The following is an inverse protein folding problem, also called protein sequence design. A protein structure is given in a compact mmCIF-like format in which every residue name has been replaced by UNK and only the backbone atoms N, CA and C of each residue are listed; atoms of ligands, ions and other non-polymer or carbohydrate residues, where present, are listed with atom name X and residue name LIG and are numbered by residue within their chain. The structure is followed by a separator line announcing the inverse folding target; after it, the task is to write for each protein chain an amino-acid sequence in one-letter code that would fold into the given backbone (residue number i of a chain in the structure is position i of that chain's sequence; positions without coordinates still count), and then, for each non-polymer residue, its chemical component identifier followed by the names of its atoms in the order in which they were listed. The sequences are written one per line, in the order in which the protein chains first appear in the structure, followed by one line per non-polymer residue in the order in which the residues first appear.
data_IF_511964515716
#
_entry.id   IF_511964515716
#
_cell.length_a   1.000
_cell.length_b   1.000
_cell.length_c   1.000
_cell.angle_alpha   90.00
_cell.angle_beta   90.00
_cell.angle_gamma   90.00
#
_symmetry.space_group_name_H-M   'P 1'
#
loop_
_entity.id
_entity.type
_entity.pdbx_description
1 polymer ?
#
# COMPACT_ATOMS: atom_id res chain seq x y z
N UNK A 1 -32.29 35.44 25.02
CA UNK A 1 -31.29 35.19 26.04
C UNK A 1 -30.04 35.02 24.85
N UNK A 2 -29.50 36.29 24.34
CA UNK A 2 -28.22 35.87 24.04
C UNK A 2 -27.36 37.21 24.47
N UNK A 3 -26.71 37.41 25.64
CA UNK A 3 -25.80 38.88 25.68
C UNK A 3 -24.92 38.49 27.26
N UNK A 4 -24.20 37.56 27.42
CA UNK A 4 -23.87 36.73 28.43
C UNK A 4 -22.97 35.74 28.21
N UNK A 5 -21.74 35.72 27.10
CA UNK A 5 -19.94 35.48 27.21
C UNK A 5 -19.91 35.87 26.50
N UNK A 6 -19.32 37.18 26.44
CA UNK A 6 -18.42 38.04 25.69
C UNK A 6 -17.52 39.23 27.13
N UNK A 7 -17.52 38.43 28.21
CA UNK A 7 -16.57 38.86 29.06
C UNK A 7 -15.89 38.59 30.31
N UNK A 8 -14.92 37.44 29.77
CA UNK A 8 -13.87 36.69 30.49
C UNK A 8 -12.75 36.28 29.83
N UNK A 9 -12.19 37.03 29.49
CA UNK A 9 -10.74 36.99 28.27
C UNK A 9 -10.50 38.60 28.10
N UNK A 10 -9.79 39.29 29.08
CA UNK A 10 -9.42 40.69 29.45
C UNK A 10 -8.88 40.51 30.81
N UNK A 11 -8.20 40.03 31.36
CA UNK A 11 -7.49 39.94 32.65
C UNK A 11 -6.64 39.37 33.12
N UNK A 12 -5.18 39.29 32.71
CA UNK A 12 -4.34 38.86 33.39
C UNK A 12 -3.05 39.20 32.56
N UNK A 13 -2.22 40.59 31.99
CA UNK A 13 -1.47 41.10 31.91
C UNK A 13 -0.91 42.20 33.31
N UNK A 14 0.25 42.11 33.60
CA UNK A 14 0.40 42.78 34.39
C UNK A 14 1.01 43.28 35.68
N UNK A 15 2.33 42.51 36.01
CA UNK A 15 2.99 42.79 37.05
C UNK A 15 3.86 41.82 38.05
N UNK A 16 5.36 42.26 37.22
CA UNK A 16 6.11 42.49 37.81
C UNK A 16 7.72 42.48 37.26
N UNK A 17 7.87 43.94 37.46
CA UNK A 17 9.68 44.26 37.02
C UNK A 17 9.66 44.62 38.39
N UNK A 18 11.52 44.25 38.88
CA UNK A 18 12.28 45.00 39.75
C UNK A 18 12.97 44.08 41.19
N UNK A 19 13.82 43.29 41.47
CA UNK A 19 15.13 44.50 40.99
C UNK A 19 16.07 43.58 41.59
N UNK A 20 17.33 43.91 41.44
CA UNK A 20 18.71 44.31 42.22
C UNK A 20 19.04 42.33 42.78
N UNK A 21 20.44 42.17 42.30
CA UNK A 21 21.76 42.72 42.20
C UNK A 21 22.46 41.90 43.54
N UNK A 22 23.56 40.99 42.69
CA UNK A 22 24.51 40.93 43.56
C UNK A 22 25.83 40.61 42.77
N UNK A 23 26.98 41.10 42.26
CA UNK A 23 28.35 40.64 42.07
C UNK A 23 28.67 39.44 42.79
N UNK A 24 29.66 38.42 42.46
CA UNK A 24 31.24 37.98 42.76
C UNK A 24 30.89 36.81 41.87
N UNK A 25 32.42 36.06 42.14
CA UNK A 25 33.14 36.50 41.56
C UNK A 25 33.77 35.81 40.07
N UNK A 26 34.52 36.22 38.78
CA UNK A 26 35.31 35.31 38.16
C UNK A 26 36.04 34.24 39.11
N UNK A 27 36.15 32.96 38.40
CA UNK A 27 36.85 32.02 37.75
C UNK A 27 37.43 31.22 36.78
N UNK A 28 38.39 31.69 36.75
CA UNK A 28 38.98 31.56 35.04
C UNK A 28 39.08 29.43 34.83
N UNK A 29 38.13 29.53 33.96
CA UNK A 29 38.61 28.37 33.45
C UNK A 29 39.09 27.78 32.02
N UNK A 30 39.51 27.24 31.51
CA UNK A 30 41.18 27.00 30.73
C UNK A 30 39.95 26.69 29.50
N UNK A 31 40.36 27.67 28.41
CA UNK A 31 40.29 27.52 27.00
C UNK A 31 40.86 25.97 26.24
N UNK A 32 39.76 24.83 25.50
CA UNK A 32 40.22 24.16 25.22
C UNK A 32 39.40 24.12 24.17
N UNK A 33 39.70 24.99 23.00
CA UNK A 33 39.72 24.62 21.27
C UNK A 33 39.81 23.02 21.11
N UNK A 34 38.69 22.72 20.82
CA UNK A 34 38.66 21.50 20.04
C UNK A 34 37.18 22.35 19.21
N UNK A 35 38.15 22.85 17.43
CA UNK A 35 37.43 22.35 16.54
C UNK A 35 37.01 21.13 16.06
N UNK A 36 35.76 21.01 16.41
CA UNK A 36 34.91 19.76 15.95
C UNK A 36 35.23 20.24 14.16
N UNK A 37 35.65 18.87 13.30
CA UNK A 37 35.61 19.42 11.89
C UNK A 37 34.06 19.16 11.50
N UNK A 38 33.72 20.26 11.45
CA UNK A 38 32.20 20.62 10.19
C UNK A 38 32.88 19.82 8.77
N UNK A 39 32.78 18.56 8.75
CA UNK A 39 31.91 18.22 7.81
C UNK A 39 31.12 18.78 6.99
N UNK A 40 31.17 19.61 6.34
CA UNK A 40 30.20 19.51 5.07
C UNK A 40 30.61 19.04 3.97
N UNK A 41 29.67 17.49 4.20
CA UNK A 41 29.70 16.66 3.25
C UNK A 41 28.48 17.50 1.99
N UNK A 42 29.33 18.39 1.22
CA UNK A 42 29.01 18.81 0.04
C UNK A 42 28.65 16.97 -0.29
N UNK A 43 26.89 17.43 -0.87
CA UNK A 43 26.77 16.73 -1.53
C UNK A 43 27.17 16.56 -2.99
N UNK A 44 27.35 15.42 -3.54
CA UNK A 44 28.51 15.24 -4.62
C UNK A 44 27.79 16.39 -5.87
N UNK A 45 27.80 17.15 -6.32
CA UNK A 45 27.10 18.09 -7.71
C UNK A 45 26.75 16.95 -8.97
N UNK A 46 26.98 15.29 -8.78
CA UNK A 46 27.15 14.47 -9.64
C UNK A 46 25.98 13.03 -9.35
N UNK A 47 25.05 13.66 -7.87
CA UNK A 47 24.53 12.74 -7.58
C UNK A 47 23.03 12.79 -8.51
N UNK A 48 22.42 13.20 -9.25
CA UNK A 48 21.53 13.28 -9.81
C UNK A 48 21.68 12.61 -11.48
N UNK A 49 21.55 11.85 -12.06
CA UNK A 49 21.89 11.28 -13.08
C UNK A 49 20.90 12.17 -14.28
N UNK A 50 22.02 12.65 -15.26
CA UNK A 50 21.27 13.39 -16.67
C UNK A 50 20.60 11.92 -17.18
N UNK A 51 19.52 13.04 -17.21
CA UNK A 51 18.37 12.07 -18.78
C UNK A 51 19.01 10.72 -19.40
N UNK A 52 20.03 11.14 -20.07
CA UNK A 52 21.17 10.01 -21.48
C UNK A 52 21.90 8.90 -20.32
N UNK A 53 22.40 9.94 -18.79
CA UNK A 53 22.79 8.36 -17.87
C UNK A 53 21.16 7.73 -17.21
N UNK A 54 20.39 8.04 -16.76
CA UNK A 54 19.35 7.82 -16.31
C UNK A 54 18.32 6.75 -17.71
N UNK A 55 18.62 7.08 -19.02
CA UNK A 55 18.16 5.60 -19.54
C UNK A 55 19.37 5.03 -20.36
N UNK A 56 20.27 5.01 -19.98
CA UNK A 56 21.40 4.38 -19.97
C UNK A 56 21.35 3.80 -18.90
N UNK A 57 21.23 3.48 -17.41
CA UNK A 57 20.92 2.85 -16.59
C UNK A 57 19.71 2.22 -16.48
N UNK A 58 18.90 2.27 -16.84
CA UNK A 58 17.55 2.06 -17.21
C UNK A 58 18.03 0.30 -17.76
N UNK A 59 18.70 0.85 -19.31
CA UNK A 59 18.67 0.18 -20.71
C UNK A 59 19.30 -0.75 -19.81
N UNK A 60 20.56 -0.42 -18.78
CA UNK A 60 21.63 -1.71 -18.61
C UNK A 60 21.13 -2.27 -17.35
N UNK A 61 20.52 -1.89 -16.74
CA UNK A 61 20.06 -2.69 -15.59
C UNK A 61 19.53 -3.87 -15.54
N UNK A 62 19.76 -4.80 -14.45
CA UNK A 62 18.66 -5.66 -14.27
C UNK A 62 17.13 -5.16 -13.33
N UNK A 63 16.15 -5.74 -13.79
CA UNK A 63 14.96 -5.24 -13.54
C UNK A 63 15.26 -6.33 -12.11
N UNK A 64 14.68 -5.83 -11.06
CA UNK A 64 14.85 -6.28 -9.49
C UNK A 64 13.18 -7.32 -9.57
N UNK A 65 13.83 -8.58 -9.67
CA UNK A 65 13.14 -9.86 -9.84
C UNK A 65 12.07 -9.82 -10.83
N UNK A 66 12.05 -11.13 -11.40
CA UNK A 66 10.82 -11.48 -12.34
C UNK A 66 9.60 -11.68 -10.96
N UNK A 67 9.85 -11.67 -9.50
CA UNK A 67 9.36 -11.55 -8.28
C UNK A 67 7.95 -10.39 -8.67
N UNK A 68 8.42 -9.56 -8.90
CA UNK A 68 7.39 -8.21 -8.87
C UNK A 68 7.08 -8.22 -9.94
N UNK A 69 6.17 -9.31 -11.07
CA UNK A 69 5.88 -8.70 -12.02
C UNK A 69 4.81 -7.48 -12.30
N UNK A 70 5.21 -6.85 -13.02
CA UNK A 70 4.28 -5.69 -13.55
C UNK A 70 4.90 -4.50 -13.32
N UNK A 71 5.80 -5.02 -12.48
CA UNK A 71 6.83 -3.34 -11.78
C UNK A 71 8.14 -3.54 -12.27
N UNK A 72 8.44 -2.49 -12.97
CA UNK A 72 9.75 -2.23 -13.52
C UNK A 72 10.97 -1.68 -12.60
N UNK A 73 10.85 -2.26 -11.46
CA UNK A 73 12.53 -1.88 -10.34
C UNK A 73 13.52 -1.98 -11.15
N UNK A 74 14.15 -1.19 -10.61
CA UNK A 74 15.77 -1.56 -11.43
C UNK A 74 17.02 -1.53 -10.22
N UNK A 75 17.60 -2.93 -10.27
CA UNK A 75 18.46 -2.83 -8.72
C UNK A 75 19.56 -2.61 -8.41
N UNK A 76 19.20 -1.12 -9.07
CA UNK A 76 19.71 -0.07 -8.39
C UNK A 76 19.56 0.90 -8.11
N UNK A 77 18.05 1.11 -7.99
CA UNK A 77 17.09 1.76 -7.64
C UNK A 77 16.98 2.30 -6.19
N UNK A 78 17.36 1.35 -4.91
CA UNK A 78 17.86 2.27 -3.88
C UNK A 78 18.88 3.31 -3.86
N UNK A 79 19.99 2.21 -4.47
CA UNK A 79 21.46 3.21 -4.42
C UNK A 79 21.03 4.33 -4.91
N UNK A 80 20.43 4.47 -6.22
CA UNK A 80 20.40 5.70 -7.32
C UNK A 80 19.37 6.84 -6.16
N UNK A 81 17.97 6.26 -5.55
CA UNK A 81 17.47 7.02 -5.11
C UNK A 81 18.40 7.53 -4.01
N UNK A 82 19.03 6.70 -2.87
CA UNK A 82 19.65 6.80 -1.65
C UNK A 82 20.80 7.51 -1.99
N UNK A 83 21.10 7.99 -3.04
CA UNK A 83 22.60 9.05 -3.31
C UNK A 83 22.37 10.33 -3.63
N UNK A 84 20.79 10.13 -3.80
CA UNK A 84 20.26 11.68 -4.25
C UNK A 84 20.11 12.72 -2.69
N UNK A 85 19.60 12.05 -1.47
CA UNK A 85 19.15 12.25 -0.36
C UNK A 85 20.32 12.80 0.86
N UNK A 86 20.22 13.89 1.50
CA UNK A 86 20.94 13.73 2.65
C UNK A 86 20.84 13.06 3.34
N UNK A 87 22.32 12.47 4.09
CA UNK A 87 22.48 11.58 5.39
C UNK A 87 21.25 12.22 6.65
N UNK A 88 20.61 11.76 7.38
CA UNK A 88 20.47 12.35 8.19
C UNK A 88 21.10 11.49 9.52
N UNK A 89 21.94 11.11 9.87
CA UNK A 89 22.71 10.77 11.12
C UNK A 89 22.34 11.08 12.34
N UNK A 90 22.06 12.18 12.40
CA UNK A 90 22.07 12.46 14.18
C UNK A 90 20.41 13.79 14.12
N UNK A 91 19.28 12.76 13.04
CA UNK A 91 18.31 13.65 12.90
C UNK A 91 17.05 13.81 14.17
N UNK A 92 17.77 13.06 15.43
CA UNK A 92 16.85 12.88 16.37
C UNK A 92 17.52 14.28 17.00
N UNK A 93 18.41 14.90 17.25
CA UNK A 93 19.30 15.58 17.75
C UNK A 93 18.50 16.98 18.70
N UNK A 94 18.08 17.27 17.41
CA UNK A 94 17.23 18.78 16.78
C UNK A 94 15.60 18.81 17.00
N UNK A 95 14.92 18.01 16.57
CA UNK A 95 13.25 17.85 16.42
C UNK A 95 12.86 18.67 15.19
N UNK A 96 13.43 18.54 14.48
CA UNK A 96 13.63 19.12 13.09
C UNK A 96 12.74 18.42 11.76
N UNK A 97 13.50 17.18 11.85
CA UNK A 97 12.80 16.53 10.82
C UNK A 97 11.74 16.34 10.42
N UNK A 98 11.01 16.82 9.40
CA UNK A 98 9.34 16.28 8.77
C UNK A 98 9.62 15.40 8.45
N UNK A 99 8.39 14.65 8.20
CA UNK A 99 8.12 13.61 7.57
C UNK A 99 6.19 13.79 6.86
N UNK A 100 5.94 13.68 5.83
CA UNK A 100 4.73 13.59 5.48
C UNK A 100 3.91 12.07 5.06
N UNK A 101 3.11 12.21 4.72
CA UNK A 101 2.38 10.95 4.17
C UNK A 101 1.12 11.59 2.92
N UNK A 102 0.76 11.81 1.78
CA UNK A 102 0.21 12.52 0.95
C UNK A 102 -0.35 11.31 0.30
N UNK A 103 -1.77 10.85 0.82
CA UNK A 103 -2.64 10.32 0.44
C UNK A 103 -3.83 10.49 -0.36
N UNK A 104 -3.97 9.58 -1.02
CA UNK A 104 -4.89 9.51 -2.15
C UNK A 104 -7.17 10.14 -1.30
N UNK A 105 -6.79 9.47 -0.65
CA UNK A 105 -7.54 9.44 0.56
C UNK A 105 -8.22 8.56 2.12
N UNK A 106 -8.42 8.98 3.03
CA UNK A 106 -8.68 8.35 4.06
C UNK A 106 -9.54 7.55 4.04
N UNK A 107 -8.89 5.99 5.51
CA UNK A 107 -10.28 5.27 5.25
C UNK A 107 -9.86 3.71 6.08
N UNK A 108 -10.76 2.86 5.92
CA UNK A 108 -10.31 1.59 6.73
C UNK A 108 -8.80 1.27 6.00
N UNK A 109 -8.32 1.63 5.02
CA UNK A 109 -7.24 0.81 4.77
C UNK A 109 -5.89 2.21 4.39
N UNK A 110 -6.25 2.97 4.70
CA UNK A 110 -5.12 4.25 4.71
C UNK A 110 -4.53 4.97 6.33
N UNK A 111 -5.94 5.14 6.76
CA UNK A 111 -6.05 5.54 8.06
C UNK A 111 -4.96 5.34 9.35
N UNK A 112 -5.20 3.41 9.10
CA UNK A 112 -3.90 2.71 9.75
C UNK A 112 -2.79 3.02 9.37
N UNK A 113 -1.93 2.74 8.39
CA UNK A 113 -1.34 3.29 7.55
C UNK A 113 -0.47 4.78 7.75
N UNK A 114 -1.39 5.41 7.95
CA UNK A 114 -1.07 7.08 8.17
C UNK A 114 -0.62 6.94 9.61
N UNK A 115 -1.39 6.49 10.75
CA UNK A 115 -1.05 6.60 11.66
C UNK A 115 0.35 5.57 12.67
N UNK A 116 0.33 4.41 11.69
CA UNK A 116 1.59 3.92 12.37
C UNK A 116 2.88 4.94 11.42
N UNK A 117 3.01 5.13 10.37
CA UNK A 117 3.73 6.08 9.88
C UNK A 117 3.99 6.76 11.13
N UNK A 118 3.21 7.92 11.37
CA UNK A 118 3.08 8.93 12.35
C UNK A 118 3.27 8.42 13.65
N UNK A 119 3.65 7.33 14.54
CA UNK A 119 3.71 6.80 15.67
C UNK A 119 4.97 6.25 15.31
N UNK A 120 5.35 5.72 14.25
CA UNK A 120 6.94 5.29 13.94
C UNK A 120 7.48 6.65 14.05
N UNK A 121 7.32 7.99 13.32
CA UNK A 121 8.59 8.61 13.04
C UNK A 121 8.83 9.30 13.86
N UNK A 122 7.56 9.82 14.87
CA UNK A 122 7.54 10.53 16.18
C UNK A 122 8.14 9.85 17.24
N UNK A 123 8.32 8.82 17.43
CA UNK A 123 9.02 7.94 18.38
C UNK A 123 10.56 8.21 17.89
N UNK A 124 11.14 8.50 16.66
CA UNK A 124 12.11 8.73 16.37
C UNK A 124 12.24 10.45 16.99
N UNK A 125 11.44 11.51 16.97
CA UNK A 125 11.14 12.59 17.50
C UNK A 125 11.32 13.24 16.30
N UNK A 126 10.63 12.75 14.87
CA UNK A 126 9.80 13.86 13.72
C UNK A 126 8.79 14.78 13.73
N UNK A 127 9.02 15.35 13.20
CA UNK A 127 7.25 16.13 13.13
C UNK A 127 6.60 15.23 11.83
N UNK A 128 5.13 15.00 11.98
CA UNK A 128 4.44 14.01 11.46
C UNK A 128 3.26 15.06 10.82
N UNK A 129 2.98 14.88 9.18
CA UNK A 129 1.60 15.54 8.89
C UNK A 129 1.40 14.35 8.04
N UNK A 130 -0.02 14.40 7.75
CA UNK A 130 -0.88 13.26 7.58
C UNK A 130 -1.72 14.47 6.45
N UNK A 131 -1.59 14.45 5.03
CA UNK A 131 -2.16 15.09 3.93
C UNK A 131 -3.11 14.20 3.32
N UNK A 132 -4.68 14.10 3.68
CA UNK A 132 -5.48 13.77 2.57
C UNK A 132 -6.30 14.04 1.49
N UNK A 133 -6.07 13.94 0.43
CA UNK A 133 -6.41 14.43 -1.20
C UNK A 133 -8.21 14.48 -1.15
N UNK A 134 -8.66 13.37 -0.15
CA UNK A 134 -9.95 13.02 -0.22
C UNK A 134 -10.47 12.46 -1.81
N UNK A 135 -9.85 12.22 -2.72
CA UNK A 135 -9.93 11.49 -4.07
C UNK A 135 -9.77 12.64 -5.03
N UNK A 136 -9.39 13.70 -4.52
CA UNK A 136 -9.01 15.02 -5.78
C UNK A 136 -7.90 14.99 -5.92
N UNK A 137 -7.56 14.86 -7.21
CA UNK A 137 -6.41 14.93 -7.74
C UNK A 137 -5.84 16.24 -7.42
N UNK A 138 -6.00 17.44 -8.02
CA UNK A 138 -5.69 19.09 -7.85
C UNK A 138 -5.14 19.14 -5.83
N UNK A 139 -5.74 18.41 -5.40
CA UNK A 139 -5.62 18.63 -3.66
C UNK A 139 -4.55 17.66 -3.32
N UNK A 140 -3.96 17.10 -4.04
CA UNK A 140 -3.34 15.17 -3.83
C UNK A 140 -1.93 16.26 -4.33
N UNK A 141 -1.89 17.49 -5.66
CA UNK A 141 -0.70 18.00 -6.34
C UNK A 141 -0.29 18.95 -5.47
N UNK A 142 -1.40 19.34 -4.61
CA UNK A 142 -1.00 20.85 -3.34
C UNK A 142 -0.70 20.20 -2.23
N UNK A 143 -1.13 19.26 -1.96
CA UNK A 143 -0.48 18.80 -0.99
C UNK A 143 1.21 18.37 -0.87
N UNK A 144 1.44 17.91 -2.14
CA UNK A 144 2.85 17.90 -2.53
C UNK A 144 3.52 19.14 -2.42
N UNK A 145 2.75 20.06 -3.37
CA UNK A 145 3.91 21.10 -3.85
C UNK A 145 3.99 21.71 -1.93
N UNK A 146 3.09 22.01 -1.48
CA UNK A 146 2.66 22.57 0.29
C UNK A 146 3.98 21.49 0.96
N UNK A 147 4.39 20.42 1.25
CA UNK A 147 5.55 19.87 1.77
C UNK A 147 6.99 20.10 1.07
N UNK A 148 6.91 20.34 0.02
CA UNK A 148 7.65 21.01 -0.45
C UNK A 148 7.97 22.36 -0.18
N UNK A 149 7.09 23.09 0.13
CA UNK A 149 7.03 24.62 0.29
C UNK A 149 7.58 24.47 1.65
N UNK A 150 7.44 23.80 2.56
CA UNK A 150 7.69 23.92 3.95
C UNK A 150 9.04 23.05 3.94
N UNK A 151 9.87 22.66 3.13
CA UNK A 151 10.97 22.09 3.76
C UNK A 151 10.64 20.51 3.86
N UNK A 152 10.38 19.92 3.92
CA UNK A 152 10.12 18.33 4.38
C UNK A 152 11.45 17.71 3.90
N UNK A 153 11.46 16.96 5.02
CA UNK A 153 12.62 15.83 4.72
C UNK A 153 12.36 14.39 3.85
N UNK A 154 11.32 13.88 4.34
CA UNK A 154 10.50 12.60 3.85
C UNK A 154 9.20 12.61 3.68
N UNK A 155 8.53 11.94 2.54
CA UNK A 155 7.44 11.53 2.14
C UNK A 155 7.00 10.27 1.78
N UNK A 156 6.09 9.74 2.14
CA UNK A 156 5.19 8.48 1.51
C UNK A 156 4.02 9.24 0.80
N UNK A 157 4.01 8.37 -0.66
CA UNK A 157 3.14 9.02 -1.34
C UNK A 157 2.21 7.63 -1.79
N UNK A 158 1.04 7.96 -1.99
CA UNK A 158 -0.29 7.78 -2.40
C UNK A 158 -0.84 8.49 -3.36
N UNK A 159 -1.30 7.94 -5.03
CA UNK A 159 -1.76 8.93 -5.64
C UNK A 159 -2.89 8.71 -5.83
N UNK A 160 -4.26 8.91 -6.17
CA UNK A 160 -5.38 9.23 -6.74
C UNK A 160 -5.08 8.60 -8.05
N UNK A 161 -4.49 9.33 -9.11
CA UNK A 161 -3.77 8.18 -10.70
C UNK A 161 -2.49 8.52 -10.33
N UNK A 162 -1.66 7.17 -10.53
CA UNK A 162 -0.23 7.19 -10.72
C UNK A 162 0.71 7.93 -11.82
N UNK A 163 -0.44 8.42 -12.85
CA UNK A 163 0.28 9.27 -13.53
C UNK A 163 0.56 10.57 -13.42
N UNK A 164 0.19 10.92 -12.00
CA UNK A 164 0.85 12.15 -11.07
C UNK A 164 1.78 11.85 -10.98
N UNK A 165 2.62 10.61 -10.27
CA UNK A 165 3.55 10.64 -9.74
C UNK A 165 5.09 11.06 -10.52
N UNK A 166 5.19 11.23 -12.10
CA UNK A 166 6.40 11.41 -12.55
C UNK A 166 6.68 13.08 -11.97
N UNK A 167 5.49 13.74 -12.17
CA UNK A 167 5.98 15.09 -12.20
C UNK A 167 6.51 15.38 -10.67
N UNK A 168 5.48 14.43 -9.46
CA UNK A 168 5.65 14.48 -8.26
C UNK A 168 6.74 14.29 -7.58
N UNK A 169 7.29 13.21 -8.04
CA UNK A 169 8.53 12.76 -8.16
C UNK A 169 9.98 13.40 -8.37
N UNK A 170 9.43 13.78 -9.35
CA UNK A 170 10.86 14.77 -10.19
C UNK A 170 10.79 16.31 -9.19
N UNK A 171 9.43 16.67 -8.38
CA UNK A 171 9.55 18.19 -7.47
C UNK A 171 10.40 17.46 -7.02
N UNK A 172 9.94 16.12 -6.34
CA UNK A 172 10.57 15.89 -4.83
C UNK A 172 12.11 15.54 -4.82
N UNK A 173 13.16 15.24 -5.87
CA UNK A 173 13.76 15.05 -6.00
C UNK A 173 14.55 16.15 -6.25
N UNK A 174 14.25 17.69 -7.26
CA UNK A 174 14.90 18.36 -7.41
C UNK A 174 15.10 19.30 -5.84
N UNK A 175 13.90 19.25 -4.75
CA UNK A 175 13.99 19.44 -3.42
C UNK A 175 14.40 18.92 -2.94
N UNK A 176 15.41 17.83 -2.80
CA UNK A 176 15.58 17.01 -2.03
C UNK A 176 15.55 15.98 -1.05
N UNK A 177 14.03 15.76 -0.81
CA UNK A 177 13.30 14.99 -0.28
C UNK A 177 12.84 14.00 -0.51
N UNK A 178 13.57 13.15 0.44
CA UNK A 178 13.32 11.14 0.40
C UNK A 178 11.62 11.04 0.46
N UNK A 179 11.66 10.08 -0.39
CA UNK A 179 10.03 9.32 -1.21
C UNK A 179 10.08 8.27 -0.77
N UNK A 180 9.13 7.57 -0.69
CA UNK A 180 8.65 5.92 -0.61
C UNK A 180 6.93 6.61 -1.49
N UNK A 181 6.77 5.50 -2.00
CA UNK A 181 5.55 4.80 -2.73
C UNK A 181 4.47 3.89 -1.49
N UNK A 182 3.39 3.49 -1.38
CA UNK A 182 2.44 2.84 -0.73
C UNK A 182 1.97 2.66 -1.66
N UNK A 183 0.94 1.20 -2.08
CA UNK A 183 -0.45 0.88 -2.54
C UNK A 183 -0.17 0.91 -4.01
N UNK A 184 0.13 2.03 -4.51
CA UNK A 184 -0.05 2.03 -6.26
C UNK A 184 1.33 2.93 -6.33
N UNK A 185 2.64 1.77 -7.08
CA UNK A 185 3.56 2.12 -7.37
C UNK A 185 3.49 2.86 -8.98
N UNK A 186 4.65 3.83 -9.41
CA UNK A 186 4.75 3.93 -10.73
C UNK A 186 5.99 4.69 -10.57
N UNK A 187 5.88 4.94 -12.16
CA UNK A 187 8.01 5.03 -12.41
C UNK A 187 7.64 6.26 -12.18
N UNK A 188 9.21 7.13 -11.93
CA UNK A 188 9.70 8.81 -11.92
C UNK A 188 9.68 8.99 -13.92
N UNK A 189 10.06 9.97 -13.90
CA UNK A 189 10.28 10.30 -15.06
C UNK A 189 11.26 9.57 -16.05
N UNK A 190 11.94 9.51 -15.68
CA UNK A 190 12.58 8.54 -16.76
C UNK A 190 12.59 6.91 -16.31
N UNK A 191 11.54 6.31 -15.65
CA UNK A 191 10.62 5.25 -16.03
C UNK A 191 11.61 4.02 -15.02
N UNK A 192 12.19 4.82 -13.34
CA UNK A 192 12.29 4.05 -12.35
C UNK A 192 11.23 3.98 -11.22
N UNK A 193 10.61 2.92 -10.91
CA UNK A 193 9.97 2.65 -9.93
C UNK A 193 10.23 3.29 -8.48
N UNK A 194 9.60 4.08 -7.86
CA UNK A 194 10.38 4.78 -6.22
C UNK A 194 10.13 3.39 -5.58
N UNK A 195 11.56 3.40 -4.59
CA UNK A 195 11.17 2.78 -3.36
C UNK A 195 9.85 2.73 -3.14
N UNK A 196 8.95 0.70 -3.07
CA UNK A 196 8.08 0.73 -2.96
C UNK A 196 7.32 0.03 -2.01
N UNK A 197 6.43 0.48 -0.88
CA UNK A 197 5.84 -0.61 0.71
C UNK A 197 4.42 -1.13 0.04
N UNK A 198 4.48 -2.44 -0.43
CA UNK A 198 3.05 -2.94 -1.06
C UNK A 198 2.78 -4.20 -1.11
N UNK A 199 1.87 -4.27 -2.01
CA UNK A 199 1.48 -5.76 -2.14
C UNK A 199 1.81 -6.03 -3.25
N UNK A 200 2.42 -7.41 -3.34
CA UNK A 200 3.06 -8.34 -4.92
C UNK A 200 1.84 -8.13 -5.34
N UNK A 201 0.81 -8.28 -6.10
CA UNK A 201 0.04 -8.26 -6.70
C UNK A 201 -0.03 -9.66 -7.30
N UNK A 202 0.51 -9.63 -7.84
CA UNK A 202 0.52 -10.97 -8.97
C UNK A 202 1.15 -12.08 -7.99
N UNK A 203 2.22 -12.14 -6.86
CA UNK A 203 2.64 -13.26 -6.37
C UNK A 203 1.70 -13.64 -5.12
N UNK A 204 0.85 -12.56 -4.45
CA UNK A 204 -0.28 -12.23 -3.39
C UNK A 204 -1.17 -13.65 -4.11
N UNK A 205 -1.65 -13.78 -5.25
CA UNK A 205 -2.89 -14.01 -5.49
C UNK A 205 -1.98 -14.70 -6.00
N UNK A 206 -1.16 -15.40 -6.83
CA UNK A 206 -0.36 -16.51 -7.21
C UNK A 206 -0.31 -17.82 -5.75
N UNK A 207 0.18 -17.57 -5.02
CA UNK A 207 0.26 -18.10 -3.56
C UNK A 207 -1.58 -18.68 -3.45
N UNK A 208 -2.22 -17.80 -3.36
CA UNK A 208 -3.86 -17.81 -3.46
C UNK A 208 -4.30 -19.07 -4.13
N UNK A 209 -3.66 -18.41 -5.34
CA UNK A 209 -4.38 -20.02 -6.45
C UNK A 209 -3.98 -20.89 -6.42
N UNK A 210 -2.54 -21.43 -5.58
CA UNK A 210 -1.53 -22.51 -5.13
C UNK A 210 -2.26 -23.26 -3.80
N UNK A 211 -2.79 -22.75 -3.00
CA UNK A 211 -3.62 -22.52 -1.69
C UNK A 211 -4.87 -23.29 -1.92
N UNK A 212 -6.13 -22.33 -2.59
CA UNK A 212 -7.26 -22.78 -3.94
C UNK A 212 -6.85 -24.42 -4.08
N UNK A 213 -6.15 -24.79 -5.09
CA UNK A 213 -5.70 -25.62 -5.95
C UNK A 213 -5.41 -26.46 -5.24
N UNK A 214 -5.21 -26.50 -3.71
CA UNK A 214 -4.26 -27.53 -2.84
C UNK A 214 -5.96 -28.41 -2.02
N UNK A 215 -6.15 -27.29 -1.71
CA UNK A 215 -8.25 -27.13 -1.01
C UNK A 215 -8.72 -27.85 -2.21
N UNK A 216 -8.64 -27.71 -3.11
CA UNK A 216 -9.47 -28.69 -4.32
C UNK A 216 -9.10 -30.24 -4.77
N UNK A 217 -7.73 -30.33 -4.04
CA UNK A 217 -7.08 -31.95 -4.24
C UNK A 217 -7.54 -32.16 -2.96
N UNK A 218 -7.38 -31.89 -1.84
CA UNK A 218 -7.60 -32.05 -0.48
C UNK A 218 -9.04 -32.94 -0.36
N UNK A 219 -9.75 -31.65 -0.69
CA UNK A 219 -11.58 -32.19 -0.34
C UNK A 219 -11.93 -32.78 -1.72
N UNK A 220 -11.25 -33.75 -2.48
CA UNK A 220 -11.36 -34.07 -3.60
C UNK A 220 -12.78 -33.83 -4.62
N UNK A 221 -12.81 -32.33 -4.15
CA UNK A 221 -13.69 -31.29 -4.96
C UNK A 221 -13.69 -31.23 -6.15
N UNK A 222 -12.77 -31.81 -7.03
CA UNK A 222 -13.40 -32.08 -8.41
C UNK A 222 -13.07 -33.98 -9.05
N UNK A 223 -13.48 -34.32 -8.22
CA UNK A 223 -13.29 -35.77 -8.04
C UNK A 223 -14.41 -36.27 -9.09
N UNK A 224 -14.35 -36.83 -10.21
CA UNK A 224 -15.25 -37.39 -11.18
C UNK A 224 -16.04 -36.04 -11.96
N UNK A 225 -15.68 -35.31 -11.27
CA UNK A 225 -16.29 -33.95 -12.00
C UNK A 225 -15.47 -33.60 -13.88
N UNK A 226 -16.22 -33.35 -15.01
CA UNK A 226 -15.64 -33.78 -16.11
C UNK A 226 -15.47 -32.12 -15.64
N UNK A 227 -14.41 -31.48 -16.21
CA UNK A 227 -13.70 -30.36 -16.58
C UNK A 227 -14.11 -29.37 -17.06
N UNK A 228 -15.01 -29.89 -18.12
CA UNK A 228 -16.16 -28.81 -19.24
C UNK A 228 -17.11 -28.56 -17.78
N UNK A 229 -17.41 -28.66 -16.80
CA UNK A 229 -18.75 -28.73 -16.20
C UNK A 229 -18.09 -27.79 -14.68
N UNK A 230 -17.06 -27.33 -15.39
CA UNK A 230 -16.32 -26.73 -14.41
C UNK A 230 -16.51 -24.82 -14.76
N UNK A 231 -17.27 -24.21 -14.39
CA UNK A 231 -17.42 -22.91 -14.63
C UNK A 231 -16.36 -21.90 -14.33
N UNK A 232 -14.91 -21.81 -14.39
CA UNK A 232 -13.97 -20.97 -13.80
C UNK A 232 -14.18 -19.17 -14.88
N UNK A 233 -14.15 -18.50 -14.12
CA UNK A 233 -14.51 -17.28 -13.77
C UNK A 233 -13.57 -16.25 -13.07
N UNK A 234 -13.48 -15.57 -14.21
CA UNK A 234 -12.64 -14.19 -13.39
C UNK A 234 -13.40 -13.21 -13.68
N UNK A 235 -13.26 -12.17 -12.49
CA UNK A 235 -14.14 -10.92 -12.49
C UNK A 235 -12.82 -9.94 -12.43
N UNK A 236 -12.39 -9.53 -13.98
CA UNK A 236 -11.36 -8.91 -13.93
C UNK A 236 -11.48 -7.36 -14.27
N UNK A 237 -11.10 -6.47 -13.80
CA UNK A 237 -10.63 -5.10 -14.33
C UNK A 237 -9.50 -4.78 -15.17
N UNK A 238 -9.69 -4.91 -16.54
CA UNK A 238 -7.80 -4.34 -17.58
C UNK A 238 -7.10 -3.59 -17.04
N UNK A 239 -7.79 -2.41 -17.10
CA UNK A 239 -7.69 -0.95 -17.26
C UNK A 239 -7.21 -0.62 -15.31
N UNK A 240 -7.07 -1.79 -14.26
CA UNK A 240 -6.68 -1.07 -12.92
C UNK A 240 -5.68 -2.56 -13.05
N UNK A 241 -4.33 -2.18 -13.29
CA UNK A 241 -3.10 -3.14 -13.42
C UNK A 241 -2.84 -4.41 -12.33
N UNK A 242 -3.03 -3.67 -10.94
CA UNK A 242 -3.39 -4.28 -9.68
C UNK A 242 -4.11 -5.64 -9.51
N UNK A 243 -5.77 -5.42 -10.07
CA UNK A 243 -6.47 -6.04 -10.08
C UNK A 243 -5.98 -7.16 -11.00
N UNK A 244 -5.83 -6.34 -12.54
CA UNK A 244 -5.30 -7.44 -13.71
C UNK A 244 -4.46 -8.36 -13.21
N UNK A 245 -3.29 -8.03 -12.83
CA UNK A 245 -2.25 -8.97 -11.98
C UNK A 245 -2.67 -10.09 -10.84
N UNK A 246 -3.49 -9.65 -9.69
CA UNK A 246 -4.33 -10.40 -9.00
C UNK A 246 -4.83 -11.80 -9.59
N UNK A 247 -5.28 -11.35 -10.42
CA UNK A 247 -6.51 -12.41 -11.49
C UNK A 247 -5.17 -13.31 -12.55
N UNK A 248 -4.22 -12.78 -12.85
CA UNK A 248 -3.04 -13.50 -13.35
C UNK A 248 -2.64 -14.40 -12.92
N UNK A 249 -2.16 -14.12 -11.32
CA UNK A 249 -1.45 -14.32 -10.18
C UNK A 249 -2.66 -15.93 -10.06
N UNK A 250 -3.77 -15.61 -9.66
CA UNK A 250 -4.64 -16.46 -8.86
C UNK A 250 -4.67 -17.72 -10.09
N UNK A 251 -4.67 -17.52 -11.33
CA UNK A 251 -4.92 -18.45 -12.44
C UNK A 251 -3.73 -18.84 -12.54
N UNK A 252 -2.89 -18.46 -12.98
CA UNK A 252 -1.04 -19.28 -12.74
C UNK A 252 -1.02 -20.21 -11.48
N UNK A 253 -1.31 -19.70 -10.41
CA UNK A 253 -1.06 -20.53 -9.28
C UNK A 253 -2.24 -21.72 -9.46
N UNK A 254 -3.30 -21.27 -9.89
CA UNK A 254 -4.14 -22.80 -10.24
C UNK A 254 -3.83 -23.50 -11.35
N UNK A 255 -3.06 -23.28 -12.52
CA UNK A 255 -2.39 -23.54 -13.57
C UNK A 255 -1.18 -25.01 -12.88
N UNK A 256 -0.53 -24.32 -11.88
CA UNK A 256 0.67 -25.33 -11.33
C UNK A 256 0.21 -26.35 -11.01
N UNK A 257 -1.14 -26.72 -10.48
CA UNK A 257 -2.08 -27.97 -10.40
C UNK A 257 -3.04 -28.51 -11.50
N UNK A 258 -3.52 -27.28 -11.72
CA UNK A 258 -4.69 -27.99 -12.46
C UNK A 258 -4.28 -26.57 -14.11
N UNK A 259 -3.48 -27.15 -15.04
CA UNK A 259 -3.40 -26.51 -16.22
C UNK A 259 -3.96 -26.58 -17.51
N UNK A 260 -4.79 -27.61 -17.09
CA UNK A 260 -6.33 -27.87 -18.25
C UNK A 260 -7.52 -27.19 -17.60
N UNK A 261 -8.02 -27.12 -16.55
CA UNK A 261 -8.44 -25.56 -15.97
C UNK A 261 -8.27 -24.56 -16.19
N UNK A 262 -7.28 -24.20 -15.86
CA UNK A 262 -6.91 -22.63 -16.12
C UNK A 262 -6.93 -22.13 -17.47
N UNK A 263 -6.69 -23.18 -18.22
CA UNK A 263 -7.00 -22.77 -19.88
C UNK A 263 -8.70 -22.50 -20.07
N UNK A 264 -9.01 -22.89 -19.46
CA UNK A 264 -10.86 -22.75 -19.66
C UNK A 264 -11.26 -21.31 -18.85
N UNK A 265 -10.85 -20.68 -18.35
CA UNK A 265 -10.84 -19.08 -17.23
C UNK A 265 -11.79 -18.70 -18.13
N UNK A 266 -12.88 -18.01 -17.92
CA UNK A 266 -13.52 -16.96 -18.62
C UNK A 266 -13.74 -15.56 -17.86
N UNK A 267 -12.29 -14.39 -18.60
CA UNK A 267 -12.39 -13.60 -18.25
C UNK A 267 -13.38 -12.39 -18.40
N UNK A 268 -13.88 -11.73 -17.60
CA UNK A 268 -15.22 -11.08 -17.36
C UNK A 268 -14.70 -9.54 -17.49
N UNK A 269 -14.71 -8.63 -18.36
CA UNK A 269 -14.17 -7.55 -18.14
C UNK A 269 -15.10 -6.51 -17.23
N UNK A 270 -14.87 -6.07 -15.73
CA UNK A 270 -15.90 -5.53 -15.50
C UNK A 270 -15.68 -3.93 -14.66
N UNK A 271 -14.94 -3.49 -16.06
CA UNK A 271 -14.92 -2.27 -16.13
C UNK A 271 -13.79 -1.48 -15.30
N UNK A 272 -14.53 -0.77 -14.57
CA UNK A 272 -13.10 0.09 -12.80
C UNK A 272 -13.27 -0.87 -11.98
N UNK A 273 -14.01 -2.18 -11.93
CA UNK A 273 -14.11 -2.88 -11.20
C UNK A 273 -14.20 -2.69 -9.35
N UNK A 274 -15.55 -1.53 -9.52
CA UNK A 274 -16.23 -1.39 -7.94
C UNK A 274 -17.12 -2.24 -8.36
N UNK A 275 -17.69 -2.61 -6.72
CA UNK A 275 -18.66 -3.50 -7.06
C UNK A 275 -19.96 -3.79 -7.63
N UNK A 276 -20.45 -2.64 -7.78
CA UNK A 276 -21.69 -1.90 -9.21
C UNK A 276 -21.55 -2.92 -10.39
N UNK A 277 -20.83 -2.43 -11.20
CA UNK A 277 -19.51 -2.97 -12.17
C UNK A 277 -19.65 -4.69 -12.39
N UNK A 278 -18.69 -4.72 -10.93
CA UNK A 278 -18.56 -6.47 -10.68
C UNK A 278 -19.66 -7.66 -10.94
N UNK A 279 -21.08 -6.66 -9.98
CA UNK A 279 -22.26 -7.56 -9.43
C UNK A 279 -22.92 -7.56 -10.82
N UNK A 280 -23.34 -6.38 -11.78
CA UNK A 280 -23.80 -6.00 -13.26
C UNK A 280 -23.26 -7.22 -14.38
N UNK A 281 -22.06 -7.18 -13.99
CA UNK A 281 -21.54 -8.16 -15.23
C UNK A 281 -21.40 -9.19 -14.86
N UNK A 282 -21.30 -9.90 -13.66
CA UNK A 282 -21.40 -11.15 -13.32
C UNK A 282 -23.19 -11.48 -13.33
N UNK A 283 -24.07 -10.96 -13.21
CA UNK A 283 -25.38 -10.92 -12.84
C UNK A 283 -25.79 -11.28 -14.41
N UNK A 284 -25.85 -10.28 -15.05
CA UNK A 284 -25.58 -11.09 -16.57
C UNK A 284 -24.95 -11.72 -17.48
N UNK A 285 -24.31 -12.53 -17.05
CA UNK A 285 -23.64 -13.71 -17.25
C UNK A 285 -23.67 -14.88 -16.98
N UNK A 286 -24.07 -14.86 -15.64
CA UNK A 286 -24.28 -15.97 -15.06
C UNK A 286 -25.13 -17.20 -15.27
N UNK A 287 -26.35 -16.66 -15.91
CA UNK A 287 -27.73 -17.45 -16.60
C UNK A 287 -27.06 -18.35 -17.78
N UNK A 288 -25.61 -17.54 -18.43
CA UNK A 288 -25.18 -18.81 -19.49
C UNK A 288 -24.29 -20.25 -19.01
N UNK A 289 -24.03 -19.85 -17.67
CA UNK A 289 -23.11 -20.76 -16.45
C UNK A 289 -24.06 -21.80 -16.07
N UNK A 290 -25.28 -21.92 -15.85
CA UNK A 290 -26.33 -22.23 -15.21
C UNK A 290 -26.65 -23.89 -15.53
N UNK A 291 -26.47 -23.92 -16.66
CA UNK A 291 -26.65 -25.20 -17.87
C UNK A 291 -25.72 -26.13 -17.69
N UNK A 292 -25.57 -27.28 -17.16
CA UNK A 292 -24.57 -28.09 -17.34
C UNK A 292 -23.16 -27.52 -16.66
N UNK A 293 -23.39 -26.86 -15.77
CA UNK A 293 -22.53 -26.41 -15.05
C UNK A 293 -22.29 -27.45 -13.34
N UNK A 294 -21.42 -28.17 -12.79
CA UNK A 294 -21.51 -28.65 -11.84
C UNK A 294 -20.99 -27.75 -10.60
N UNK A 295 -19.61 -27.64 -10.96
CA UNK A 295 -18.84 -26.98 -9.97
C UNK A 295 -18.28 -25.21 -10.29
N UNK A 296 -18.38 -24.25 -9.34
CA UNK A 296 -17.80 -22.66 -9.85
C UNK A 296 -16.72 -22.46 -9.04
N UNK A 297 -15.71 -21.96 -9.78
CA UNK A 297 -14.59 -21.55 -9.09
C UNK A 297 -14.37 -20.16 -9.89
N UNK A 298 -14.36 -19.26 -9.17
CA UNK A 298 -14.35 -17.79 -9.24
C UNK A 298 -13.35 -16.64 -8.49
N UNK A 299 -12.56 -16.06 -9.26
CA UNK A 299 -11.68 -15.21 -8.82
C UNK A 299 -12.28 -13.84 -9.14
N UNK A 300 -12.18 -12.80 -7.85
CA UNK A 300 -12.54 -11.25 -8.55
C UNK A 300 -11.58 -10.18 -8.38
N UNK A 301 -10.17 -10.66 -7.72
CA UNK A 301 -9.41 -9.96 -7.73
C UNK A 301 -9.13 -8.93 -7.04
N UNK A 302 -10.08 -8.34 -6.38
CA UNK A 302 -10.57 -6.84 -5.77
C UNK A 302 -11.77 -7.43 -4.75
N UNK A 303 -11.68 -7.02 -3.38
CA UNK A 303 -12.41 -7.34 -2.61
C UNK A 303 -13.63 -6.85 -2.35
N UNK A 304 -13.91 -6.65 -3.27
CA UNK A 304 -16.06 -6.19 -3.69
C UNK A 304 -16.79 -7.45 -4.36
N UNK A 305 -16.00 -8.49 -4.63
CA UNK A 305 -17.07 -9.17 -5.96
C UNK A 305 -17.62 -10.75 -4.62
N UNK A 306 -16.67 -11.06 -3.88
CA UNK A 306 -17.26 -11.80 -2.84
C UNK A 306 -18.63 -12.14 -2.72
N UNK A 307 -19.02 -10.98 -1.78
CA UNK A 307 -20.89 -10.92 -1.40
C UNK A 307 -21.34 -10.96 -2.68
N UNK A 308 -21.80 -9.97 -3.53
CA UNK A 308 -22.42 -10.09 -4.92
C UNK A 308 -22.57 -11.24 -5.58
N UNK A 309 -21.23 -12.23 -5.64
CA UNK A 309 -21.00 -12.69 -6.03
C UNK A 309 -21.96 -14.31 -5.62
N UNK A 310 -21.77 -14.52 -4.14
CA UNK A 310 -22.62 -15.40 -3.46
C UNK A 310 -23.90 -15.10 -3.51
N UNK A 311 -24.53 -13.75 -3.74
CA UNK A 311 -25.99 -13.18 -3.45
C UNK A 311 -26.44 -13.97 -5.29
N UNK A 312 -25.91 -13.58 -5.98
CA UNK A 312 -26.41 -13.48 -7.41
C UNK A 312 -26.01 -15.45 -7.92
N UNK A 313 -25.21 -16.14 -7.11
CA UNK A 313 -25.54 -17.50 -7.24
C UNK A 313 -26.33 -18.23 -6.42
N UNK A 314 -26.58 -18.29 -5.37
CA UNK A 314 -27.85 -18.07 -4.32
C UNK A 314 -29.56 -18.09 -5.21
N UNK A 315 -29.24 -16.59 -5.51
CA UNK A 315 -30.60 -16.15 -5.96
C UNK A 315 -31.08 -17.14 -8.00
N UNK A 316 -29.99 -17.36 -8.30
CA UNK A 316 -30.01 -18.42 -9.40
C UNK A 316 -29.91 -19.96 -8.95
N UNK A 317 -30.43 -20.66 -7.58
CA UNK A 317 -30.39 -21.58 -6.93
C UNK A 317 -29.37 -22.54 -6.85
N UNK A 318 -27.51 -21.73 -6.97
CA UNK A 318 -26.52 -22.60 -7.17
C UNK A 318 -26.01 -23.26 -5.46
N UNK A 319 -26.17 -24.32 -6.01
CA UNK A 319 -25.78 -25.25 -4.07
C UNK A 319 -24.22 -24.52 -4.22
N UNK A 320 -23.80 -24.01 -2.54
CA UNK A 320 -22.85 -23.14 -2.39
C UNK A 320 -21.94 -24.43 -1.80
N UNK A 321 -22.36 -25.35 -1.55
CA UNK A 321 -21.29 -26.58 -1.50
C UNK A 321 -20.13 -26.93 -2.91
N UNK A 322 -21.14 -25.91 -4.15
CA UNK A 322 -20.15 -26.65 -5.07
C UNK A 322 -19.60 -25.17 -5.96
N UNK A 323 -19.33 -24.06 -4.90
CA UNK A 323 -18.36 -22.96 -5.30
C UNK A 323 -16.89 -22.93 -4.79
N UNK A 324 -16.03 -22.32 -5.12
CA UNK A 324 -15.01 -21.54 -3.91
C UNK A 324 -14.55 -19.91 -5.03
N UNK A 325 -14.60 -19.71 -3.94
CA UNK A 325 -14.25 -18.24 -4.60
C UNK A 325 -13.35 -17.55 -3.93
N UNK A 326 -11.92 -16.77 -4.87
CA UNK A 326 -11.07 -16.31 -4.13
C UNK A 326 -10.95 -14.72 -4.75
N UNK A 327 -10.71 -14.14 -3.90
CA UNK A 327 -10.93 -12.19 -3.70
C UNK A 327 -9.42 -12.04 -3.28
N UNK A 328 -8.89 -10.88 -2.99
CA UNK A 328 -7.91 -9.97 -1.85
C UNK A 328 -9.49 -9.15 -1.25
N UNK A 329 -9.60 -9.92 0.17
CA UNK A 329 -9.81 -8.86 1.20
C UNK A 329 -9.57 -8.19 1.80
N UNK A 330 -10.00 -6.72 1.50
CA UNK A 330 -9.65 -5.38 1.79
C UNK A 330 -10.45 -4.69 2.96
N UNK A 331 -11.90 -5.48 2.89
CA UNK A 331 -12.52 -5.22 4.30
C UNK A 331 -13.49 -6.70 4.82
N UNK A 332 -13.20 -6.48 5.83
CA UNK A 332 -14.96 -7.22 6.81
C UNK A 332 -15.55 -8.19 6.41
N UNK A 333 -16.21 -7.63 5.09
CA UNK A 333 -17.85 -8.10 4.63
C UNK A 333 -17.27 -9.67 4.25
N UNK A 334 -16.17 -10.08 3.34
CA UNK A 334 -16.70 -11.35 3.16
C UNK A 334 -15.97 -12.30 4.49
N UNK A 335 -15.06 -12.19 5.13
CA UNK A 335 -14.58 -12.76 6.67
C UNK A 335 -16.21 -12.92 7.29
N UNK A 336 -16.95 -11.79 7.32
CA UNK A 336 -18.24 -11.81 7.88
C UNK A 336 -19.05 -12.40 7.66
N UNK A 337 -19.53 -12.56 6.38
CA UNK A 337 -19.89 -13.93 5.31
C UNK A 337 -19.93 -15.28 5.56
N UNK A 338 -18.50 -15.64 5.54
CA UNK A 338 -18.37 -16.75 6.39
C UNK A 338 -18.63 -17.35 7.44
N UNK A 339 -18.68 -16.40 8.10
CA UNK A 339 -19.00 -16.61 9.88
C UNK A 339 -20.41 -16.81 9.66
N UNK A 340 -21.21 -16.16 8.96
CA UNK A 340 -22.60 -16.11 8.73
C UNK A 340 -23.32 -17.21 8.43
N UNK A 341 -22.25 -17.48 7.75
CA UNK A 341 -22.70 -18.41 6.69
C UNK A 341 -22.08 -19.92 6.58
N UNK A 342 -21.60 -20.91 6.92
CA UNK A 342 -20.56 -21.79 6.94
C UNK A 342 -20.73 -22.31 5.65
N UNK A 343 -21.42 -22.62 3.99
CA UNK A 343 -21.47 -22.87 2.85
C UNK A 343 -20.75 -22.25 1.95
N UNK A 344 -20.78 -21.06 2.75
CA UNK A 344 -19.88 -20.36 1.98
C UNK A 344 -18.34 -20.30 1.78
N UNK A 345 -17.52 -20.71 1.31
CA UNK A 345 -16.41 -21.07 0.53
C UNK A 345 -15.24 -20.07 -0.22
N UNK A 346 -15.32 -19.15 0.90
CA UNK A 346 -14.28 -18.07 -0.01
C UNK A 346 -13.12 -17.91 0.55
N UNK A 347 -12.21 -17.75 0.19
CA UNK A 347 -10.81 -17.96 -0.07
C UNK A 347 -10.51 -16.10 -0.20
N UNK A 348 -9.12 -15.74 0.90
CA UNK A 348 -9.10 -14.44 0.52
C UNK A 348 -7.24 -14.50 0.46
N UNK A 349 -6.28 -13.78 -0.02
CA UNK A 349 -5.27 -13.03 0.15
C UNK A 349 -5.74 -11.47 1.11
N UNK A 350 -5.41 -11.91 2.73
CA UNK A 350 -6.12 -10.92 3.60
C UNK A 350 -4.48 -9.80 3.30
N UNK A 351 -4.73 -8.50 3.66
CA UNK A 351 -3.73 -7.74 3.02
C UNK A 351 -2.51 -7.47 4.21
N UNK A 352 -2.34 -7.65 5.40
CA UNK A 352 -1.60 -7.55 6.19
C UNK A 352 -1.95 -7.72 7.58
N UNK A 353 -1.06 -7.98 8.11
CA UNK A 353 -1.24 -8.01 10.09
C UNK A 353 -0.74 -6.86 10.46
N UNK A 354 -0.88 -6.34 11.62
CA UNK A 354 -0.16 -5.03 12.36
C UNK A 354 1.13 -4.97 12.12
N UNK A 355 1.84 -5.65 12.47
CA UNK A 355 3.62 -6.04 11.54
C UNK A 355 3.75 -5.34 10.15
N UNK A 356 3.03 -5.42 9.09
CA UNK A 356 3.05 -4.82 7.93
C UNK A 356 2.78 -3.20 7.59
N UNK A 357 2.14 -2.75 9.00
CA UNK A 357 1.72 -1.00 8.76
C UNK A 357 2.89 -0.51 9.25
N UNK A 358 3.82 -0.68 9.97
CA UNK A 358 5.08 -0.28 10.53
C UNK A 358 6.05 0.14 9.38
N UNK A 359 6.35 -1.04 8.60
CA UNK A 359 7.03 -1.28 7.44
C UNK A 359 7.73 0.01 6.66
N UNK A 360 6.37 1.08 6.41
CA UNK A 360 6.62 2.26 5.59
C UNK A 360 7.28 3.16 6.09
N UNK A 361 7.14 3.48 8.36
CA UNK A 361 7.78 4.41 8.77
C UNK A 361 9.67 3.78 9.03
N UNK A 362 9.09 2.16 8.84
CA UNK A 362 10.71 1.90 8.65
C UNK A 362 11.50 2.26 7.60
N UNK A 363 11.12 1.94 6.56
CA UNK A 363 11.66 2.40 5.42
C UNK A 363 12.29 3.99 4.98
N UNK A 364 10.60 4.62 5.39
CA UNK A 364 11.47 6.17 5.71
C UNK A 364 12.52 6.29 6.50
N UNK A 365 12.24 5.90 7.52
CA UNK A 365 13.56 6.23 8.79
C UNK A 365 15.42 5.76 8.33
N UNK A 366 15.12 4.79 7.70
CA UNK A 366 16.00 4.29 6.64
C UNK A 366 16.64 5.27 5.69
N UNK A 367 15.71 5.57 5.05
CA UNK A 367 15.87 6.65 3.93
C UNK A 367 17.03 8.07 4.66
N UNK A 368 16.17 8.53 5.78
CA UNK A 368 16.38 9.64 7.00
C UNK A 368 17.81 9.59 7.17
N UNK A 369 18.41 8.07 7.83
CA UNK A 369 19.33 8.07 8.34
C UNK A 369 20.53 7.52 7.70
N UNK A 370 20.26 7.54 6.10
CA UNK A 370 21.07 7.16 5.21
C UNK A 370 21.73 5.40 5.38
N UNK A 371 20.55 4.78 5.40
CA UNK A 371 20.95 3.19 5.44
C UNK A 371 20.29 2.76 4.06
N UNK A 372 20.61 1.54 3.58
CA UNK A 372 20.46 1.60 2.40
C UNK A 372 18.79 0.41 3.12
N UNK A 373 17.63 0.62 1.64
CA UNK A 373 16.27 0.36 1.65
C UNK A 373 16.01 -0.85 0.52
N UNK A 374 15.19 -1.69 0.42
CA UNK A 374 14.95 -1.87 -0.62
C UNK A 374 14.20 -1.45 -1.62
N UNK A 375 14.40 -1.77 -3.14
CA UNK A 375 13.47 -0.82 -3.61
C UNK A 375 11.90 -1.43 -3.55
N UNK A 376 12.07 -2.39 -3.02
CA UNK A 376 10.18 -3.65 -2.92
C UNK A 376 10.20 -3.89 -1.84
N UNK A 377 9.19 -3.77 -0.72
CA UNK A 377 9.19 -3.91 0.70
C UNK A 377 7.83 -4.44 0.49
N UNK A 378 7.62 -6.11 0.27
CA UNK A 378 6.22 -6.49 0.20
C UNK A 378 5.80 -6.23 1.57
N UNK A 379 4.01 -6.55 1.98
CA UNK A 379 3.70 -6.87 3.25
C UNK A 379 3.45 -8.38 3.11
N UNK A 380 3.35 -8.89 4.37
CA UNK A 380 3.34 -10.19 4.53
C UNK A 380 1.46 -10.71 3.78
N UNK A 381 1.87 -11.81 3.53
CA UNK A 381 0.77 -12.69 3.24
C UNK A 381 0.08 -13.06 4.07
N UNK A 382 -1.42 -13.23 4.57
CA UNK A 382 -2.79 -13.75 5.20
C UNK A 382 -3.42 -14.26 4.34
N UNK A 383 -3.41 -15.63 3.95
CA UNK A 383 -4.60 -16.39 3.42
C UNK A 383 -5.70 -16.53 4.61
N UNK A 384 -7.02 -16.15 4.42
CA UNK A 384 -7.95 -16.19 4.60
C UNK A 384 -8.86 -17.37 4.10
N UNK A 385 -9.37 -18.50 4.95
CA UNK A 385 -10.02 -19.46 4.85
C UNK A 385 -11.31 -19.61 5.54
N UNK A 386 -12.36 -20.36 5.59
CA UNK A 386 -13.50 -20.61 6.34
C UNK A 386 -13.28 -20.99 8.16
N UNK A 387 -11.96 -21.73 7.97
CA UNK A 387 -11.41 -22.10 8.84
C UNK A 387 -10.44 -21.26 9.75
N UNK A 388 -10.40 -20.42 9.92
CA UNK A 388 -9.34 -19.06 10.12
C UNK A 388 -9.78 -17.97 9.87
N UNK A 389 -11.38 -18.36 9.92
CA UNK A 389 -12.34 -16.58 9.46
C UNK A 389 -12.13 -15.78 10.47
N UNK A 390 -12.46 -16.54 11.42
CA UNK A 390 -12.85 -16.02 12.98
C UNK A 390 -11.32 -15.25 13.92
N UNK A 391 -10.11 -16.02 13.41
CA UNK A 391 -8.89 -15.39 13.92
C UNK A 391 -8.87 -14.09 12.98
N UNK A 392 -8.67 -14.18 11.57
CA UNK A 392 -8.57 -12.89 10.70
C UNK A 392 -9.42 -12.04 11.37
N UNK A 393 -10.92 -12.41 11.44
CA UNK A 393 -12.19 -11.32 12.15
C UNK A 393 -11.43 -10.89 13.30
N UNK A 394 -11.15 -11.21 14.20
CA UNK A 394 -10.18 -10.89 15.09
C UNK A 394 -8.64 -10.02 15.08
N UNK A 395 -7.71 -10.76 14.48
CA UNK A 395 -6.50 -10.01 14.29
C UNK A 395 -6.89 -8.63 13.11
N UNK A 396 -7.23 -8.87 11.87
CA UNK A 396 -7.71 -7.73 10.71
C UNK A 396 -8.74 -6.49 10.68
N UNK A 397 -9.33 -7.44 11.16
CA UNK A 397 -11.02 -6.48 11.56
C UNK A 397 -11.80 -6.28 12.85
N UNK A 398 -10.58 -5.89 13.91
CA UNK A 398 -10.80 -6.25 15.26
C UNK A 398 -12.79 -5.29 15.36
N UNK A 399 -12.61 -4.07 14.96
CA UNK A 399 -14.12 -3.24 15.12
C UNK A 399 -15.56 -4.05 14.04
N UNK A 400 -15.16 -4.71 13.67
CA UNK A 400 -15.94 -5.08 12.20
C UNK A 400 -17.36 -5.78 12.99
#
# INVERSE_FOLDING_TARGET
MKKLIALLLALVMVVGLVACGAKAPEAEAPKAEAEAPKAEAEAPADAILSEEDAAAARDAGSLVGDDYAGYNYYEGTDTWYYSNYPNYKDFKADGKVKVAFVCKFSGAWFTPKANSLGETVEAEGCEYLFIDANGDEQAWIDGVDNIIAQDFDAVCLTPPNTELLADALAKLQEAGIAYCTTDDPGPDAYGFYAPHIGLDDYYLHNELGKFVAQKIVEEKWLDGVDLSKVAFIIQDAPAVQAIHLRNQGFVDGIAETFPELATQAKWLDCGKADTADCAAKFGNEVSAYLAGTEKWLISGGGAATVVPTVTILKENGVDMANVKIADCFSTADPVLLMLQDPTVQAYGATRYSAASVVLIGEQILKALKGEPRDAFTAYDLLITEPANAAEIKAQVFPDA
#
